data_IF_063805809835
#
_entry.id   IF_063805809835
#
_cell.length_a   1.000
_cell.length_b   1.000
_cell.length_c   1.000
_cell.angle_alpha   90.00
_cell.angle_beta   90.00
_cell.angle_gamma   90.00
#
_symmetry.space_group_name_H-M   'P 1'
#
loop_
_entity.id
_entity.type
_entity.pdbx_description
1 polymer ?
#
# COMPACT_ATOMS: atom_id res chain seq x y z
N UNK A 1 -36.22 -8.81 64.59
CA UNK A 1 -34.61 -7.62 63.87
C UNK A 1 -33.98 -9.29 63.17
N UNK A 2 -34.34 -8.89 61.99
CA UNK A 2 -33.31 -9.67 61.16
C UNK A 2 -32.01 -9.09 60.17
N UNK A 3 -31.10 -9.74 60.63
CA UNK A 3 -29.83 -9.37 59.83
C UNK A 3 -29.99 -9.46 58.17
N UNK A 4 -28.92 -8.09 57.82
CA UNK A 4 -28.64 -8.12 56.37
C UNK A 4 -27.34 -9.20 55.95
N UNK A 5 -28.03 -9.66 54.89
CA UNK A 5 -27.08 -10.87 54.20
C UNK A 5 -26.27 -9.48 53.04
N UNK A 6 -24.83 -9.85 53.23
CA UNK A 6 -24.02 -8.68 52.37
C UNK A 6 -23.79 -9.69 51.14
N UNK A 7 -24.60 -9.24 49.87
CA UNK A 7 -24.68 -9.61 48.53
C UNK A 7 -22.99 -9.17 48.05
N UNK A 8 -22.40 -10.04 47.78
CA UNK A 8 -20.61 -10.20 47.54
C UNK A 8 -20.70 -9.35 45.97
N UNK A 9 -20.25 -8.56 45.82
CA UNK A 9 -20.46 -7.67 44.26
C UNK A 9 -18.94 -8.37 43.71
N UNK A 10 -19.20 -9.61 42.55
CA UNK A 10 -18.42 -10.13 42.13
C UNK A 10 -18.08 -9.07 40.99
N UNK A 11 -16.72 -8.88 40.85
CA UNK A 11 -16.27 -7.82 40.16
C UNK A 11 -15.70 -8.78 39.24
N UNK A 12 -16.24 -8.14 37.40
CA UNK A 12 -16.13 -8.82 36.16
C UNK A 12 -15.09 -8.98 35.94
N UNK A 13 -14.51 -10.15 35.99
CA UNK A 13 -13.05 -10.67 35.72
C UNK A 13 -12.89 -10.19 34.47
N UNK A 14 -11.41 -9.64 34.54
CA UNK A 14 -10.72 -8.72 32.92
C UNK A 14 -10.57 -9.99 32.04
N UNK A 15 -11.74 -9.07 30.80
CA UNK A 15 -11.42 -9.79 29.76
C UNK A 15 -10.47 -10.26 29.23
N UNK A 16 -9.76 -11.62 28.09
CA UNK A 16 -8.77 -11.90 27.97
C UNK A 16 -8.62 -10.97 27.21
N UNK A 17 -6.71 -10.66 26.96
CA UNK A 17 -6.17 -9.46 26.14
C UNK A 17 -6.10 -10.05 24.49
N UNK A 18 -7.20 -9.20 23.61
CA UNK A 18 -7.67 -9.35 22.33
C UNK A 18 -5.96 -9.73 21.56
N UNK A 19 -5.66 -10.56 20.79
CA UNK A 19 -4.52 -11.14 20.17
C UNK A 19 -4.19 -9.90 19.52
N UNK A 20 -3.23 -9.67 18.84
CA UNK A 20 -2.25 -8.40 18.01
C UNK A 20 -2.68 -8.93 16.41
N UNK A 21 -3.00 -8.01 15.87
CA UNK A 21 -3.04 -8.51 14.42
C UNK A 21 -2.01 -9.03 13.83
N UNK A 22 -0.54 -9.23 14.13
CA UNK A 22 0.37 -9.85 14.04
C UNK A 22 -0.34 -11.54 13.85
N UNK A 23 -0.56 -11.59 15.48
CA UNK A 23 -0.91 -13.06 15.68
C UNK A 23 -1.46 -13.57 15.41
N UNK A 24 -2.49 -12.80 15.12
CA UNK A 24 -4.34 -13.29 14.54
C UNK A 24 -4.01 -13.59 13.15
N UNK A 25 -3.47 -13.03 12.29
CA UNK A 25 -2.76 -12.94 10.64
C UNK A 25 -2.04 -14.53 10.66
N UNK A 26 -0.88 -14.35 11.58
CA UNK A 26 -0.02 -16.45 11.62
C UNK A 26 -1.44 -16.96 11.94
N UNK A 27 -2.33 -17.07 12.90
CA UNK A 27 -3.25 -18.04 12.80
C UNK A 27 -4.10 -18.55 11.93
N UNK A 28 -4.84 -17.59 11.40
CA UNK A 28 -5.79 -17.75 10.07
C UNK A 28 -5.05 -18.29 9.14
N UNK A 29 -3.42 -17.67 8.35
CA UNK A 29 -2.43 -18.20 7.49
C UNK A 29 -2.29 -19.86 7.29
N UNK A 30 -1.60 -19.92 8.83
CA UNK A 30 -1.19 -21.25 9.35
C UNK A 30 -2.17 -22.38 9.60
N UNK A 31 -3.17 -22.06 10.32
CA UNK A 31 -4.06 -22.91 10.70
C UNK A 31 -5.26 -23.26 10.59
N UNK A 32 -5.94 -22.02 9.69
CA UNK A 32 -7.23 -22.21 9.32
C UNK A 32 -7.36 -22.02 7.40
N UNK A 33 -6.74 -21.41 6.85
CA UNK A 33 -7.23 -21.02 5.43
C UNK A 33 -6.11 -22.13 4.46
N UNK A 34 -5.47 -22.56 4.96
CA UNK A 34 -4.87 -23.92 4.05
C UNK A 34 -5.58 -25.41 4.13
N UNK A 35 -6.81 -25.44 5.19
CA UNK A 35 -7.57 -26.47 5.57
C UNK A 35 -8.94 -26.30 4.83
N UNK A 36 -9.24 -25.17 3.94
CA UNK A 36 -10.57 -25.55 3.34
C UNK A 36 -9.81 -25.77 1.85
N UNK A 37 -10.68 -26.33 1.37
CA UNK A 37 -10.76 -26.97 0.41
C UNK A 37 -11.05 -26.04 -0.71
N UNK A 38 -10.07 -26.30 -1.94
CA UNK A 38 -10.54 -25.75 -3.44
C UNK A 38 -11.95 -25.65 -3.63
N UNK A 39 -12.72 -26.83 -4.39
CA UNK A 39 -14.04 -26.51 -4.10
C UNK A 39 -14.90 -25.67 -3.25
N UNK A 40 -14.10 -25.33 -1.91
CA UNK A 40 -15.33 -24.55 -0.76
C UNK A 40 -14.54 -23.22 -1.41
N UNK A 41 -13.38 -23.19 -1.29
CA UNK A 41 -12.61 -21.77 -2.32
C UNK A 41 -13.71 -20.83 -3.12
N UNK A 42 -14.21 -21.99 -4.10
CA UNK A 42 -14.28 -21.84 -5.66
C UNK A 42 -16.09 -21.43 -5.23
N UNK A 43 -16.79 -22.57 -4.19
CA UNK A 43 -18.29 -22.10 -3.82
C UNK A 43 -18.46 -21.02 -3.27
N UNK A 44 -17.92 -20.56 -2.45
CA UNK A 44 -17.45 -19.25 -1.57
C UNK A 44 -17.57 -18.22 -2.31
N UNK A 45 -16.10 -18.12 -3.42
CA UNK A 45 -15.77 -17.14 -3.93
C UNK A 45 -17.33 -16.40 -4.83
N UNK A 46 -17.87 -17.89 -5.54
CA UNK A 46 -19.01 -17.88 -6.38
C UNK A 46 -20.17 -16.56 -5.37
N UNK A 47 -20.49 -17.47 -4.46
CA UNK A 47 -20.92 -16.71 -3.66
C UNK A 47 -21.27 -15.00 -3.22
N UNK A 48 -19.94 -15.06 -3.10
CA UNK A 48 -19.43 -13.27 -2.90
C UNK A 48 -19.32 -12.41 -3.70
N UNK A 49 -19.03 -13.35 -4.98
CA UNK A 49 -19.44 -12.38 -6.29
C UNK A 49 -20.38 -12.12 -6.55
N UNK A 50 -21.13 -12.74 -6.83
CA UNK A 50 -22.33 -12.64 -6.61
C UNK A 50 -23.92 -11.75 -5.97
N UNK A 51 -23.00 -11.66 -4.66
CA UNK A 51 -23.08 -10.77 -3.78
C UNK A 51 -23.31 -9.21 -4.05
N UNK A 52 -21.84 -9.27 -4.41
CA UNK A 52 -21.46 -7.43 -5.01
C UNK A 52 -22.69 -7.49 -6.15
N UNK A 53 -22.12 -8.02 -7.39
CA UNK A 53 -22.65 -7.96 -8.37
C UNK A 53 -24.26 -7.89 -8.53
N UNK A 54 -24.84 -8.14 -7.95
CA UNK A 54 -26.47 -8.29 -7.41
C UNK A 54 -27.16 -7.72 -6.42
N UNK A 55 -26.53 -7.31 -5.63
CA UNK A 55 -27.03 -6.95 -3.78
C UNK A 55 -26.49 -5.26 -3.76
N UNK A 56 -25.47 -5.17 -4.37
CA UNK A 56 -24.43 -4.14 -3.89
C UNK A 56 -24.74 -2.70 -4.70
N UNK A 57 -25.68 -1.76 -4.11
CA UNK A 57 -25.93 -0.43 -5.23
C UNK A 57 -25.00 0.26 -5.85
N UNK A 58 -23.97 0.12 -4.94
CA UNK A 58 -22.26 0.79 -5.25
C UNK A 58 -21.91 0.01 -6.97
N UNK A 59 -21.91 -1.33 -6.52
CA UNK A 59 -21.53 -1.99 -7.91
C UNK A 59 -22.21 -1.47 -8.91
N UNK A 60 -23.88 -1.79 -8.71
CA UNK A 60 -24.62 -1.25 -9.63
C UNK A 60 -24.58 0.36 -10.54
N UNK A 61 -23.72 1.21 -9.53
CA UNK A 61 -23.99 2.31 -10.02
C UNK A 61 -22.31 3.23 -10.29
N UNK A 62 -21.43 1.93 -10.19
CA UNK A 62 -20.05 2.06 -10.44
C UNK A 62 -19.87 2.09 -11.96
N UNK A 63 -19.33 2.81 -12.63
CA UNK A 63 -17.92 2.93 -13.75
C UNK A 63 -17.31 2.18 -13.63
N UNK A 64 -16.13 2.59 -12.94
CA UNK A 64 -14.56 2.58 -12.63
C UNK A 64 -14.28 1.64 -11.66
N UNK A 65 -13.98 0.50 -11.88
CA UNK A 65 -13.73 -0.41 -10.66
C UNK A 65 -12.57 -0.90 -10.38
N UNK A 66 -12.06 -1.18 -9.44
CA UNK A 66 -10.74 -1.70 -8.84
C UNK A 66 -10.94 -3.29 -8.82
N UNK A 67 -10.44 -3.86 -9.05
CA UNK A 67 -10.59 -5.39 -8.45
C UNK A 67 -9.14 -6.32 -8.12
N UNK A 68 -8.71 -6.82 -7.45
CA UNK A 68 -7.83 -7.61 -7.28
C UNK A 68 -7.63 -8.86 -8.00
N UNK A 69 -6.29 -9.22 -8.04
CA UNK A 69 -5.89 -10.11 -9.06
C UNK A 69 -6.04 -11.41 -8.02
N UNK A 70 -6.41 -12.30 -7.83
CA UNK A 70 -6.65 -13.53 -6.73
C UNK A 70 -5.22 -14.18 -6.45
N UNK A 71 -4.89 -14.50 -5.21
CA UNK A 71 -3.58 -15.36 -4.79
C UNK A 71 -4.17 -16.87 -5.08
N UNK A 72 -2.85 -17.56 -5.36
CA UNK A 72 -3.55 -19.24 -5.58
C UNK A 72 -3.85 -19.95 -4.57
N UNK A 73 -3.57 -19.20 -3.09
CA UNK A 73 -4.76 -19.56 -1.83
C UNK A 73 -4.36 -18.96 -1.11
N UNK A 74 -5.39 -19.22 -0.08
CA UNK A 74 -6.06 -18.74 1.28
C UNK A 74 -7.08 -16.98 0.83
N UNK A 75 -6.92 -16.53 -0.21
CA UNK A 75 -7.61 -15.56 -0.76
C UNK A 75 -9.48 -16.09 -1.10
N UNK A 76 -10.24 -15.56 -1.80
CA UNK A 76 -11.08 -15.91 -2.67
C UNK A 76 -10.94 -15.03 -3.79
N UNK A 77 -11.64 -15.66 -4.82
CA UNK A 77 -11.11 -15.89 -6.32
C UNK A 77 -11.97 -14.67 -6.76
N UNK A 78 -11.79 -13.61 -7.82
CA UNK A 78 -12.35 -12.53 -8.36
C UNK A 78 -12.66 -12.86 -9.45
N UNK A 79 -12.28 -13.87 -10.34
CA UNK A 79 -12.02 -13.66 -11.85
C UNK A 79 -13.73 -13.97 -12.75
N UNK A 80 -14.54 -14.33 -11.50
CA UNK A 80 -15.90 -14.12 -12.03
C UNK A 80 -16.26 -12.74 -12.50
N UNK A 81 -15.84 -12.07 -11.50
CA UNK A 81 -16.10 -10.69 -11.09
C UNK A 81 -15.34 -9.52 -11.98
N UNK A 82 -14.35 -9.79 -12.35
CA UNK A 82 -13.83 -9.33 -13.76
C UNK A 82 -14.58 -9.64 -14.83
N UNK A 83 -14.73 -10.56 -15.23
CA UNK A 83 -15.49 -10.82 -15.95
C UNK A 83 -16.98 -10.03 -16.45
N UNK A 84 -17.34 -10.07 -15.17
CA UNK A 84 -18.60 -9.78 -15.22
C UNK A 84 -18.93 -8.00 -15.23
N UNK A 85 -17.64 -7.28 -14.70
CA UNK A 85 -17.61 -5.64 -14.66
C UNK A 85 -17.24 -5.75 -16.25
N UNK A 86 -16.23 -6.49 -17.17
CA UNK A 86 -16.24 -6.03 -18.51
C UNK A 86 -17.87 -6.55 -19.31
N UNK A 87 -18.49 -7.30 -18.83
CA UNK A 87 -19.68 -7.80 -19.77
C UNK A 87 -20.85 -6.34 -18.57
N UNK A 88 -20.33 -6.13 -18.32
CA UNK A 88 -21.51 -4.42 -17.63
C UNK A 88 -20.82 -2.94 -18.53
N UNK A 89 -19.81 -3.41 -19.25
CA UNK A 89 -19.54 -2.35 -19.75
C UNK A 89 -18.43 -0.87 -18.75
N UNK A 90 -18.09 -1.85 -17.72
CA UNK A 90 -17.08 -1.02 -16.35
C UNK A 90 -16.22 -1.19 -17.01
N UNK A 91 -15.08 0.19 -17.15
CA UNK A 91 -13.75 0.17 -16.62
C UNK A 91 -12.83 -0.45 -15.50
N UNK A 92 -12.03 -1.40 -15.76
CA UNK A 92 -11.65 -2.81 -14.90
C UNK A 92 -10.20 -2.12 -13.76
N UNK A 93 -10.18 -1.93 -13.67
CA UNK A 93 -8.56 -1.60 -12.91
C UNK A 93 -7.47 -2.50 -11.67
N UNK A 94 -6.53 -3.06 -12.44
CA UNK A 94 -5.98 -3.77 -11.25
C UNK A 94 -4.64 -2.85 -10.35
N UNK A 95 -4.50 -3.85 -9.03
CA UNK A 95 -3.26 -3.37 -7.91
C UNK A 95 -1.88 -3.52 -9.01
N UNK A 96 -1.10 -2.62 -9.33
CA UNK A 96 0.52 -3.34 -9.57
C UNK A 96 1.03 -2.70 -8.35
N UNK A 97 2.50 -3.61 -8.23
CA UNK A 97 3.49 -3.31 -7.02
C UNK A 97 4.31 -2.49 -7.98
N UNK A 98 4.55 -1.28 -7.77
CA UNK A 98 5.67 -0.53 -8.75
C UNK A 98 6.66 -0.04 -8.10
N UNK A 99 7.95 -0.12 -8.61
CA UNK A 99 9.00 0.72 -7.64
C UNK A 99 8.75 2.20 -7.65
N UNK A 100 9.26 2.84 -5.70
CA UNK A 100 9.13 3.89 -5.71
C UNK A 100 9.83 4.89 -6.49
N UNK A 101 10.09 6.01 -7.21
CA UNK A 101 11.35 6.53 -7.78
C UNK A 101 11.59 7.69 -6.30
N UNK A 102 12.82 7.56 -5.90
CA UNK A 102 13.50 8.87 -4.92
C UNK A 102 13.27 9.57 -6.30
N UNK A 103 13.00 10.31 -5.83
CA UNK A 103 13.60 11.65 -6.57
C UNK A 103 14.68 12.57 -5.34
N UNK A 104 15.76 12.44 -6.21
CA UNK A 104 17.43 12.98 -5.82
C UNK A 104 16.46 14.30 -5.55
N UNK A 105 16.21 14.53 -4.06
CA UNK A 105 16.83 16.10 -3.65
C UNK A 105 17.60 16.39 -3.98
N UNK A 106 17.87 17.45 -5.42
CA UNK A 106 19.35 17.93 -5.67
C UNK A 106 19.76 18.44 -4.18
N UNK A 107 20.83 18.19 -3.90
CA UNK A 107 21.91 18.62 -3.10
C UNK A 107 22.11 20.16 -4.29
N UNK A 108 21.99 21.13 -3.61
CA UNK A 108 21.84 22.35 -3.96
C UNK A 108 23.21 22.39 -3.87
N UNK A 109 24.23 22.59 -4.84
CA UNK A 109 25.47 23.61 -4.71
C UNK A 109 25.34 24.88 -4.74
N UNK A 110 24.66 25.79 -4.03
CA UNK A 110 24.45 27.12 -3.65
C UNK A 110 25.61 27.46 -2.24
N UNK A 111 27.04 27.36 -3.21
CA UNK A 111 27.78 27.97 -2.59
C UNK A 111 27.84 29.48 -2.70
N UNK A 112 27.44 30.13 -1.46
CA UNK A 112 26.83 31.80 -1.30
C UNK A 112 28.09 32.39 -1.57
N UNK A 113 27.91 33.15 -2.73
CA UNK A 113 28.87 34.57 -2.85
C UNK A 113 28.38 35.32 -1.98
N UNK A 114 29.28 35.73 -0.65
CA UNK A 114 28.81 36.96 0.18
C UNK A 114 29.49 38.43 -1.20
N UNK A 115 28.65 38.73 -1.47
CA UNK A 115 28.43 40.35 -1.97
C UNK A 115 28.37 41.11 -0.25
N UNK A 116 29.24 41.68 -0.36
CA UNK A 116 29.19 42.85 0.80
C UNK A 116 27.95 43.93 0.95
N UNK A 117 27.53 44.80 1.84
CA UNK A 117 27.64 45.77 2.45
C UNK A 117 28.18 46.18 3.60
N UNK A 118 29.02 47.07 3.64
CA UNK A 118 29.47 48.04 4.83
C UNK A 118 29.04 49.09 5.62
N UNK A 119 29.51 49.01 6.57
CA UNK A 119 29.03 50.21 8.10
C UNK A 119 29.19 49.23 8.93
N UNK A 120 30.25 49.76 9.93
CA UNK A 120 31.17 50.81 10.22
C UNK A 120 30.97 50.41 11.64
N UNK A 121 32.13 50.35 12.81
CA UNK A 121 32.25 50.88 14.31
C UNK A 121 33.49 50.27 14.64
N UNK A 122 34.19 51.58 15.05
CA UNK A 122 35.42 51.53 15.46
C UNK A 122 35.88 50.72 16.97
N UNK A 123 37.11 50.27 16.54
CA UNK A 123 37.67 50.25 18.11
C UNK A 123 38.98 49.23 18.04
N UNK A 124 40.21 49.51 18.05
CA UNK A 124 41.45 49.34 18.26
C UNK A 124 42.26 49.14 19.57
N UNK A 125 43.52 48.63 20.10
CA UNK A 125 43.69 47.36 20.20
C UNK A 125 44.26 46.81 21.62
N UNK A 126 44.63 45.49 21.71
CA UNK A 126 46.23 45.54 22.48
C UNK A 126 46.28 44.31 22.38
N UNK A 127 47.34 43.32 21.88
CA UNK A 127 49.21 42.88 22.84
C UNK A 127 48.52 41.38 23.35
N UNK A 128 49.53 40.86 22.69
CA UNK A 128 50.64 39.61 23.60
C UNK A 128 50.47 38.11 23.56
N UNK A 129 51.08 37.32 23.37
CA UNK A 129 52.54 37.31 23.74
C UNK A 129 53.12 35.76 23.73
N UNK A 130 54.07 35.24 23.21
CA UNK A 130 54.83 34.15 23.43
C UNK A 130 54.19 32.86 23.18
N UNK A 131 55.00 31.69 22.62
CA UNK A 131 56.40 31.68 23.06
C UNK A 131 56.15 29.86 23.14
N UNK A 132 56.22 28.77 22.49
CA UNK A 132 57.30 27.79 22.72
C UNK A 132 57.40 26.66 23.42
N UNK A 133 58.08 25.50 23.13
CA UNK A 133 58.20 24.28 23.92
C UNK A 133 57.59 23.16 23.38
N UNK A 134 58.45 22.14 22.26
CA UNK A 134 59.79 21.68 22.43
C UNK A 134 59.67 20.39 23.85
N UNK A 135 59.88 19.09 23.56
CA UNK A 135 60.17 17.69 24.06
C UNK A 135 59.36 16.58 24.27
N UNK A 136 60.32 15.58 23.51
CA UNK A 136 61.43 14.51 23.71
C UNK A 136 61.03 13.14 24.01
N UNK A 137 61.97 12.49 23.72
CA UNK A 137 61.52 11.28 24.46
C UNK A 137 60.90 10.34 24.14
N UNK A 138 60.97 8.79 24.20
CA UNK A 138 62.19 7.84 24.28
C UNK A 138 62.17 6.83 23.08
N UNK A 139 62.97 6.07 23.27
CA UNK A 139 63.08 4.66 22.61
C UNK A 139 62.73 3.27 23.62
N UNK A 140 62.28 2.45 23.49
CA UNK A 140 62.80 1.30 23.92
C UNK A 140 62.30 -0.03 23.44
N UNK A 141 63.60 -0.98 23.34
CA UNK A 141 63.51 -1.78 22.12
C UNK A 141 62.83 -2.85 22.97
N UNK A 142 62.49 -4.27 22.23
CA UNK A 142 61.85 -5.44 22.62
C UNK A 142 61.98 -6.38 21.63
N UNK A 143 62.28 -7.37 21.09
CA UNK A 143 62.36 -8.31 20.27
C UNK A 143 61.20 -9.29 21.25
N UNK A 144 60.17 -9.43 20.58
CA UNK A 144 59.53 -10.53 20.97
C UNK A 144 58.62 -11.34 19.69
N UNK A 145 59.42 -12.66 19.59
CA UNK A 145 59.04 -13.53 18.25
C UNK A 145 57.35 -13.84 18.51
N UNK A 146 56.25 -12.92 17.90
CA UNK A 146 54.67 -13.67 18.33
C UNK A 146 53.89 -13.61 16.80
N UNK A 147 53.83 -15.07 16.79
CA UNK A 147 53.05 -15.50 15.10
C UNK A 147 51.31 -14.73 15.64
N UNK A 148 51.29 -13.86 14.74
CA UNK A 148 50.37 -13.04 14.60
C UNK A 148 49.36 -13.27 13.42
N UNK A 149 48.30 -14.24 13.71
CA UNK A 149 47.25 -14.54 12.68
C UNK A 149 46.74 -13.12 11.70
N UNK A 150 46.69 -12.71 10.56
CA UNK A 150 46.52 -12.19 9.63
C UNK A 150 44.44 -11.55 9.75
N UNK A 151 44.03 -11.48 10.89
CA UNK A 151 42.45 -11.30 11.11
C UNK A 151 42.05 -10.27 9.46
N UNK A 152 41.09 -11.19 9.02
CA UNK A 152 40.99 -10.50 7.85
C UNK A 152 39.83 -9.31 8.41
N UNK A 153 40.06 -8.10 8.40
CA UNK A 153 39.48 -6.58 8.20
C UNK A 153 37.90 -7.21 7.81
N UNK A 154 36.46 -7.12 8.04
CA UNK A 154 35.15 -7.49 7.69
C UNK A 154 34.62 -5.79 6.99
N UNK A 155 34.96 -6.65 5.88
CA UNK A 155 34.04 -5.55 4.97
C UNK A 155 32.54 -5.37 5.18
N UNK A 156 32.65 -4.57 6.17
CA UNK A 156 31.08 -3.82 6.24
C UNK A 156 30.28 -4.21 5.17
N UNK A 157 29.53 -4.91 5.04
CA UNK A 157 28.58 -4.85 3.62
C UNK A 157 27.28 -3.74 4.00
N UNK A 158 27.47 -3.22 3.14
CA UNK A 158 26.75 -1.73 3.08
C UNK A 158 25.33 -2.67 3.18
N UNK A 159 24.32 -2.95 4.27
CA UNK A 159 22.93 -2.60 4.05
C UNK A 159 22.45 -2.25 2.70
N UNK A 160 21.81 -2.59 1.70
CA UNK A 160 21.40 -2.32 0.94
C UNK A 160 19.66 -2.05 0.96
N UNK A 161 19.42 -0.45 1.42
CA UNK A 161 18.44 -0.09 1.63
C UNK A 161 17.27 -0.58 0.95
N UNK A 162 16.11 -1.27 1.50
CA UNK A 162 15.47 -2.45 0.90
C UNK A 162 14.34 -1.34 0.26
N UNK A 163 14.47 -0.87 -1.41
CA UNK A 163 13.84 -0.10 -2.23
C UNK A 163 12.21 0.12 -1.52
N UNK A 164 11.48 1.13 -1.15
CA UNK A 164 10.20 1.06 -1.43
C UNK A 164 9.18 0.66 -2.35
N UNK A 165 8.26 0.00 -2.14
CA UNK A 165 7.28 -0.22 -2.90
C UNK A 165 5.97 0.33 -2.69
N UNK A 166 5.51 0.73 -4.07
CA UNK A 166 3.85 1.38 -4.01
C UNK A 166 2.86 0.57 -4.64
N UNK A 167 1.89 0.72 -4.34
CA UNK A 167 0.72 0.03 -5.53
C UNK A 167 0.23 1.25 -5.96
N UNK A 168 -0.29 0.85 -7.36
CA UNK A 168 -0.90 1.53 -8.03
C UNK A 168 -1.86 1.20 -8.81
N UNK A 169 -2.97 1.71 -8.88
CA UNK A 169 -4.75 0.91 -9.80
C UNK A 169 -4.26 1.30 -11.92
N UNK A 170 -3.92 0.19 -12.22
CA UNK A 170 -4.06 0.64 -13.56
C UNK A 170 -5.00 -0.24 -14.57
N UNK A 171 -5.89 0.65 -15.53
CA UNK A 171 -6.35 -0.37 -16.21
C UNK A 171 -6.21 -1.22 -17.04
N UNK A 172 -6.63 -2.18 -17.26
CA UNK A 172 -7.06 -3.77 -18.07
C UNK A 172 -7.55 -2.78 -19.41
N UNK A 173 -7.19 -3.09 -20.54
CA UNK A 173 -7.56 -3.23 -22.08
C UNK A 173 -8.56 -3.65 -21.98
N UNK A 174 -9.00 -5.39 -21.71
CA UNK A 174 -9.84 -5.84 -22.47
C UNK A 174 -10.19 -7.02 -21.44
N UNK A 175 -11.12 -7.57 -21.47
CA UNK A 175 -10.89 -9.44 -21.20
C UNK A 175 -10.12 -10.41 -21.74
N UNK A 176 -9.86 -10.25 -23.03
CA UNK A 176 -9.20 -11.13 -23.61
C UNK A 176 -7.71 -11.27 -23.12
N UNK A 177 -7.45 -9.91 -22.67
CA UNK A 177 -5.78 -9.35 -22.00
C UNK A 177 -5.82 -10.19 -20.38
N UNK A 178 -6.87 -9.83 -19.83
CA UNK A 178 -6.95 -10.24 -18.76
C UNK A 178 -7.06 -12.29 -18.36
N UNK A 179 -7.63 -12.52 -19.60
CA UNK A 179 -7.08 -14.15 -19.58
C UNK A 179 -5.68 -14.68 -19.82
N UNK A 180 -5.26 -13.58 -20.76
CA UNK A 180 -3.77 -14.42 -21.09
C UNK A 180 -2.54 -13.85 -20.02
N UNK A 181 -3.22 -13.04 -18.68
CA UNK A 181 -2.13 -13.02 -18.15
C UNK A 181 -1.21 -14.17 -17.50
N UNK A 182 0.06 -13.99 -17.06
CA UNK A 182 0.77 -15.02 -16.79
C UNK A 182 1.07 -14.38 -15.14
N UNK A 183 1.09 -15.66 -14.69
CA UNK A 183 1.46 -15.38 -12.73
C UNK A 183 2.93 -14.84 -12.41
N UNK A 184 2.86 -13.72 -11.48
CA UNK A 184 3.98 -13.74 -10.95
C UNK A 184 4.81 -14.20 -10.22
N UNK A 185 6.01 -14.35 -9.68
CA UNK A 185 6.86 -14.53 -8.48
C UNK A 185 5.97 -15.09 -6.75
N UNK A 186 4.56 -14.17 -6.89
CA UNK A 186 3.28 -14.43 -5.62
C UNK A 186 2.48 -15.96 -6.48
N UNK A 187 2.07 -15.97 -7.73
CA UNK A 187 1.34 -16.78 -8.16
C UNK A 187 0.53 -16.20 -8.82
N UNK A 188 0.25 -15.07 -8.90
CA UNK A 188 -0.58 -13.70 -9.22
C UNK A 188 -0.63 -13.04 -10.47
N UNK A 189 -1.85 -13.11 -11.51
CA UNK A 189 -1.91 -13.00 -12.69
C UNK A 189 -1.61 -11.10 -12.84
N UNK A 190 -0.32 -10.95 -13.27
CA UNK A 190 0.31 -9.44 -13.65
C UNK A 190 0.31 -9.03 -14.66
N UNK A 191 -0.11 -8.05 -15.00
CA UNK A 191 0.35 -6.66 -16.44
C UNK A 191 2.04 -6.96 -16.86
N UNK A 192 2.42 -7.31 -17.46
CA UNK A 192 3.60 -7.13 -18.25
C UNK A 192 4.13 -5.83 -18.00
N UNK A 193 5.74 -5.49 -17.35
CA UNK A 193 5.83 -4.68 -16.90
C UNK A 193 6.30 -3.63 -18.63
N UNK A 194 6.61 -4.29 -19.40
CA UNK A 194 6.35 -2.90 -20.91
C UNK A 194 5.09 -2.75 -21.16
N UNK A 195 4.08 -2.63 -20.57
CA UNK A 195 2.92 -2.85 -21.38
C UNK A 195 2.25 -1.22 -20.12
N UNK A 196 2.81 -1.40 -18.92
CA UNK A 196 2.54 -0.42 -17.87
C UNK A 196 2.38 1.13 -17.99
N UNK A 197 3.60 2.11 -19.20
CA UNK A 197 3.86 3.03 -18.97
C UNK A 197 2.37 3.94 -20.08
N UNK A 198 1.98 2.89 -20.65
CA UNK A 198 0.55 2.93 -21.60
C UNK A 198 -0.38 2.97 -20.95
N UNK A 199 -0.78 2.57 -19.66
CA UNK A 199 -2.19 2.54 -19.29
C UNK A 199 -2.89 3.61 -18.50
N UNK A 200 -3.88 3.49 -18.65
CA UNK A 200 -4.63 4.89 -17.46
C UNK A 200 -4.41 4.32 -16.28
N UNK A 201 -3.76 5.10 -15.18
CA UNK A 201 -3.98 5.21 -14.00
C UNK A 201 -4.99 5.74 -13.14
N UNK A 202 -5.93 4.97 -12.45
CA UNK A 202 -6.83 5.45 -11.63
C UNK A 202 -6.56 6.62 -10.89
N UNK A 203 -5.53 7.01 -10.62
CA UNK A 203 -5.54 8.76 -9.96
C UNK A 203 -5.62 9.56 -11.18
N UNK A 204 -5.55 9.43 -12.54
CA UNK A 204 -5.49 10.34 -13.54
C UNK A 204 -3.79 10.04 -14.24
N UNK A 205 -4.20 10.35 -15.36
CA UNK A 205 -2.76 10.19 -16.20
C UNK A 205 -2.45 8.85 -16.59
N UNK A 206 -1.21 8.78 -17.34
CA UNK A 206 -1.12 6.83 -17.92
C UNK A 206 0.34 6.22 -16.88
N UNK A 207 0.03 5.04 -17.10
CA UNK A 207 1.57 4.76 -16.02
C UNK A 207 1.43 4.63 -14.75
N UNK A 208 2.53 3.61 -14.16
CA UNK A 208 2.61 3.78 -12.24
C UNK A 208 3.05 5.32 -11.88
N UNK A 209 3.95 6.05 -12.90
CA UNK A 209 4.15 7.55 -12.38
C UNK A 209 3.29 8.30 -12.06
N UNK A 210 2.05 8.06 -13.44
CA UNK A 210 0.89 8.83 -13.53
C UNK A 210 0.95 10.28 -13.89
N UNK A 211 1.58 9.81 -15.24
CA UNK A 211 2.38 10.81 -16.28
C UNK A 211 1.25 11.82 -16.94
N UNK A 212 1.59 12.90 -17.19
CA UNK A 212 0.45 13.47 -17.72
C UNK A 212 0.53 13.73 -19.36
N UNK A 213 -0.08 12.59 -20.37
CA UNK A 213 -0.31 12.57 -21.94
C UNK A 213 0.99 11.11 -22.13
N UNK A 214 0.66 10.39 -22.91
CA UNK A 214 1.34 9.23 -23.37
C UNK A 214 2.44 9.42 -23.54
N UNK A 215 3.41 8.26 -23.46
CA UNK A 215 4.85 8.22 -24.24
C UNK A 215 4.91 7.98 -25.34
N UNK A 216 4.76 9.00 -26.62
CA UNK A 216 4.76 9.20 -27.83
C UNK A 216 4.42 9.67 -28.81
N UNK A 217 4.53 11.50 -28.15
CA UNK A 217 4.19 12.63 -28.82
C UNK A 217 5.38 13.91 -28.56
N UNK A 218 6.50 13.61 -28.82
CA UNK A 218 7.90 14.57 -28.66
C UNK A 218 8.80 13.60 -29.81
N UNK A 219 8.48 13.99 -31.18
CA UNK A 219 9.40 14.45 -32.02
C UNK A 219 9.13 14.45 -33.56
N UNK A 220 8.54 16.18 -33.46
CA UNK A 220 8.89 17.11 -34.83
C UNK A 220 7.53 16.58 -36.13
N UNK A 221 7.27 17.51 -36.18
CA UNK A 221 7.58 17.99 -37.42
C UNK A 221 6.56 19.39 -37.85
N UNK A 222 6.97 20.32 -38.22
CA UNK A 222 6.56 22.00 -38.44
C UNK A 222 5.67 21.58 -39.26
N UNK A 223 4.41 21.61 -39.24
CA UNK A 223 3.28 21.78 -40.12
C UNK A 223 2.19 22.28 -39.83
N UNK A 224 1.40 23.24 -40.72
CA UNK A 224 0.13 24.22 -40.45
C UNK A 224 -1.14 23.55 -40.67
N UNK A 225 -1.46 22.78 -39.31
CA UNK A 225 -3.04 23.22 -39.85
C UNK A 225 -3.82 23.48 -37.94
N UNK A 226 -4.61 24.34 -38.02
CA UNK A 226 -5.49 25.23 -37.35
C UNK A 226 -6.56 24.11 -36.52
N UNK A 227 -6.82 23.47 -35.96
CA UNK A 227 -7.69 23.00 -34.95
C UNK A 227 -7.58 22.94 -33.30
N UNK A 228 -8.33 23.74 -32.96
CA UNK A 228 -8.89 24.08 -31.85
C UNK A 228 -8.22 23.51 -30.37
N UNK A 229 -7.72 24.45 -29.96
CA UNK A 229 -6.86 24.01 -28.48
C UNK A 229 -8.21 23.76 -27.32
N UNK A 230 -8.22 22.42 -27.81
CA UNK A 230 -8.62 21.93 -26.35
C UNK A 230 -7.76 21.08 -25.72
N UNK A 231 -6.93 21.96 -24.82
CA UNK A 231 -6.26 20.99 -23.59
C UNK A 231 -7.00 20.39 -23.03
N UNK A 232 -7.07 18.78 -23.18
CA UNK A 232 -7.87 18.27 -22.61
C UNK A 232 -7.40 18.16 -21.10
N UNK A 233 -7.88 19.12 -20.08
CA UNK A 233 -7.76 19.36 -19.01
C UNK A 233 -7.91 17.84 -17.90
N UNK A 234 -6.94 16.62 -17.72
CA UNK A 234 -7.67 15.41 -17.22
C UNK A 234 -8.04 15.64 -16.34
N UNK A 235 -9.74 15.76 -16.21
CA UNK A 235 -11.17 15.65 -15.08
C UNK A 235 -11.48 14.64 -14.61
N UNK A 236 -10.94 13.20 -15.37
CA UNK A 236 -11.27 11.85 -15.65
C UNK A 236 -10.84 11.09 -14.68
N UNK A 237 -10.07 11.07 -13.76
CA UNK A 237 -9.08 10.29 -12.88
C UNK A 237 -10.68 9.63 -11.77
N UNK A 238 -9.66 8.54 -11.01
CA UNK A 238 -10.80 8.24 -9.61
C UNK A 238 -11.53 7.07 -9.93
N UNK A 239 -11.68 6.05 -8.71
CA UNK A 239 -12.26 4.74 -8.81
C UNK A 239 -13.67 5.14 -8.03
N UNK A 240 -14.81 4.96 -8.55
CA UNK A 240 -16.04 4.17 -7.56
C UNK A 240 -16.34 3.47 -6.77
N UNK A 241 -15.70 2.45 -7.01
CA UNK A 241 -15.78 0.97 -5.71
C UNK A 241 -14.53 0.38 -6.28
N UNK A 242 -13.60 -0.51 -5.20
CA UNK A 242 -12.56 -0.55 -4.78
C UNK A 242 -13.23 -2.29 -3.98
N UNK A 243 -12.79 -2.96 -5.19
CA UNK A 243 -12.58 -4.47 -4.41
C UNK A 243 -11.30 -4.86 -3.32
N UNK A 244 -11.57 -4.69 -2.03
CA UNK A 244 -10.40 -5.17 -1.29
C UNK A 244 -10.42 -6.36 -0.90
N UNK A 245 -9.10 -6.82 -1.33
CA UNK A 245 -8.54 -8.66 -0.31
C UNK A 245 -8.02 -7.98 1.30
N UNK A 246 -8.24 -9.10 2.00
CA UNK A 246 -7.73 -9.34 3.18
C UNK A 246 -7.85 -10.66 3.86
N UNK A 247 -7.27 -10.88 4.61
CA UNK A 247 -6.99 -11.98 5.46
C UNK A 247 -7.80 -12.30 6.17
N UNK A 248 -8.62 -11.17 7.04
CA UNK A 248 -9.53 -11.10 7.68
C UNK A 248 -10.38 -9.87 7.59
N UNK A 249 -11.50 -10.15 8.15
CA UNK A 249 -12.46 -8.71 8.15
C UNK A 249 -13.44 -9.11 9.44
N UNK A 250 -14.22 -7.93 10.01
CA UNK A 250 -15.19 -7.96 10.98
C UNK A 250 -16.29 -7.33 10.80
N UNK A 251 -17.46 -7.37 11.91
CA UNK A 251 -18.53 -6.96 11.40
C UNK A 251 -18.59 -5.33 11.79
N UNK A 252 -17.67 -4.65 12.51
CA UNK A 252 -17.45 -3.65 12.45
C UNK A 252 -16.75 -2.96 11.37
N UNK A 253 -16.32 -3.62 9.76
CA UNK A 253 -16.00 -3.43 8.58
C UNK A 253 -14.53 -3.00 8.99
N UNK A 254 -13.64 -3.15 9.93
CA UNK A 254 -11.97 -3.32 10.13
C UNK A 254 -11.85 -4.63 8.85
N UNK A 255 -10.92 -4.53 8.52
CA UNK A 255 -9.79 -4.81 7.37
C UNK A 255 -8.89 -5.23 8.29
N UNK A 256 -8.17 -6.20 7.62
CA UNK A 256 -6.64 -6.93 8.09
C UNK A 256 -5.90 -7.66 6.91
N UNK A 257 -5.39 -6.32 6.36
CA UNK A 257 -4.56 -7.41 5.20
C UNK A 257 -2.98 -8.25 5.83
N UNK A 258 -2.22 -9.00 4.55
CA UNK A 258 -1.15 -9.44 4.86
C UNK A 258 0.09 -8.76 5.66
N UNK A 259 -0.24 -7.54 5.67
CA UNK A 259 0.90 -6.29 7.22
C UNK A 259 1.62 -5.51 6.26
N UNK A 260 1.54 -5.17 4.56
CA UNK A 260 2.56 -4.49 3.90
C UNK A 260 1.85 -2.86 3.82
N UNK A 261 0.82 -2.85 3.91
CA UNK A 261 -0.32 -1.44 3.96
C UNK A 261 -0.35 -1.08 2.81
N UNK A 262 -0.36 -1.73 2.14
CA UNK A 262 -0.70 -1.51 0.32
C UNK A 262 -1.82 -0.27 0.13
N UNK A 263 -3.10 -1.18 -0.01
CA UNK A 263 -4.26 -0.62 0.01
C UNK A 263 -4.06 0.58 1.18
N UNK A 264 -4.09 0.31 2.23
CA UNK A 264 -4.23 2.02 3.13
C UNK A 264 -3.25 2.78 2.52
N UNK A 265 -1.79 2.50 1.95
CA UNK A 265 -1.36 3.63 1.73
C UNK A 265 -1.38 4.06 0.42
N UNK A 266 -2.29 3.14 -0.74
CA UNK A 266 -3.07 3.67 -1.80
C UNK A 266 -4.33 4.56 -1.25
N UNK A 267 -4.89 4.14 -0.68
CA UNK A 267 -6.06 5.01 0.18
C UNK A 267 -6.02 6.21 0.37
N UNK A 268 -4.91 6.62 1.22
CA UNK A 268 -3.91 7.53 1.43
C UNK A 268 -4.01 8.49 0.82
N UNK A 269 -3.12 8.05 -0.06
CA UNK A 269 -3.00 8.53 -1.45
C UNK A 269 -3.75 8.97 -1.90
N UNK A 270 -4.72 8.49 -2.55
CA UNK A 270 -6.01 8.62 -3.40
C UNK A 270 -7.02 9.96 -2.95
N UNK A 271 -6.96 9.54 -1.37
CA UNK A 271 -7.63 10.99 -0.95
C UNK A 271 -7.28 11.78 -0.59
N UNK A 272 -5.95 12.17 0.29
CA UNK A 272 -4.86 12.96 0.64
C UNK A 272 -4.67 13.55 0.36
N UNK A 273 -3.90 12.98 -1.27
CA UNK A 273 -3.03 13.94 -2.58
C UNK A 273 -4.00 13.93 -3.34
N UNK A 274 -5.12 13.09 -3.72
CA UNK A 274 -5.79 13.27 -4.66
C UNK A 274 -7.18 14.13 -4.60
N UNK A 275 -7.81 14.91 -5.80
CA UNK A 275 -8.77 15.62 -5.98
C UNK A 275 -10.19 14.61 -6.25
N UNK A 276 -10.01 13.31 -5.87
CA UNK A 276 -10.89 12.20 -5.93
C UNK A 276 -12.09 12.12 -4.74
N UNK A 277 -13.08 12.08 -4.84
CA UNK A 277 -14.11 11.47 -3.19
C UNK A 277 -13.44 9.44 -3.15
N UNK A 278 -13.93 9.32 -2.15
CA UNK A 278 -13.28 7.69 -1.52
C UNK A 278 -14.09 7.16 -2.52
N UNK A 279 -13.90 6.02 -2.95
CA UNK A 279 -14.40 5.09 -3.47
C UNK A 279 -15.10 4.49 -2.48
N UNK A 280 -16.32 3.76 -2.34
CA UNK A 280 -16.99 2.43 -2.08
C UNK A 280 -15.96 1.45 -1.63
N UNK A 281 -15.49 1.17 -0.76
CA UNK A 281 -14.75 -0.37 -0.27
C UNK A 281 -15.70 -1.21 0.24
N UNK A 282 -15.55 -2.21 -0.73
CA UNK A 282 -16.26 -3.55 -0.39
C UNK A 282 -14.73 -4.86 -0.44
N UNK A 283 -15.29 -5.36 0.84
CA UNK A 283 -14.79 -6.74 1.17
C UNK A 283 -14.91 -7.86 0.65
N UNK A 284 -14.24 -9.18 -0.07
CA UNK A 284 -14.72 -9.91 -0.66
C UNK A 284 -13.63 -10.98 -0.07
N UNK A 285 -14.45 -12.22 0.90
CA UNK A 285 -13.66 -12.99 1.66
C UNK A 285 -14.34 -14.14 2.07
N UNK A 286 -13.85 -15.24 2.10
CA UNK A 286 -14.19 -16.92 2.33
C UNK A 286 -15.04 -16.53 3.94
N UNK A 287 -16.32 -17.37 4.21
CA UNK A 287 -16.85 -17.36 5.63
C UNK A 287 -16.07 -17.14 6.56
N UNK A 288 -14.92 -18.35 6.51
CA UNK A 288 -13.71 -18.03 7.62
C UNK A 288 -12.81 -17.20 7.98
N UNK A 289 -12.60 -15.70 6.91
CA UNK A 289 -11.87 -14.99 7.27
C UNK A 289 -12.97 -13.85 8.20
N UNK A 290 -14.86 -14.08 8.12
CA UNK A 290 -15.68 -12.84 9.15
C UNK A 290 -15.47 -13.38 10.69
N UNK A 291 -14.80 -12.29 11.20
CA UNK A 291 -14.66 -12.11 12.71
C UNK A 291 -15.78 -11.73 13.61
N UNK A 292 -15.64 -11.72 15.16
CA UNK A 292 -16.61 -10.90 15.69
C UNK A 292 -16.35 -9.53 15.81
N UNK A 293 -16.64 -8.89 16.35
CA UNK A 293 -17.12 -7.13 16.55
C UNK A 293 -15.82 -7.21 17.03
N UNK A 294 -14.90 -6.05 16.78
CA UNK A 294 -13.49 -5.79 18.08
C UNK A 294 -12.52 -6.71 17.55
N UNK A 295 -12.54 -7.49 16.99
CA UNK A 295 -11.61 -8.28 16.76
C UNK A 295 -10.41 -8.46 16.00
N UNK A 296 -10.42 -6.57 15.12
CA UNK A 296 -9.38 -6.26 14.67
C UNK A 296 -9.31 -5.06 14.81
N UNK A 297 -7.91 -5.01 15.70
CA UNK A 297 -7.28 -3.87 16.02
C UNK A 297 -6.99 -2.73 14.92
N UNK A 298 -8.02 -1.81 14.67
CA UNK A 298 -7.81 -0.46 14.01
C UNK A 298 -6.62 0.25 14.58
N UNK A 299 -5.83 0.83 13.32
CA UNK A 299 -4.86 1.83 13.93
C UNK A 299 -5.11 3.26 12.94
N UNK A 300 -4.70 4.61 13.47
CA UNK A 300 -4.84 5.48 12.42
C UNK A 300 -5.09 5.74 11.01
N UNK A 301 -3.88 5.05 10.67
CA UNK A 301 -3.89 4.79 9.44
C UNK A 301 -4.66 3.72 8.61
N UNK A 302 -5.58 2.95 9.15
CA UNK A 302 -6.04 1.63 8.60
C UNK A 302 -7.17 2.02 8.10
N UNK A 303 -7.89 1.83 6.87
CA UNK A 303 -9.05 2.33 6.53
C UNK A 303 -10.12 1.29 6.79
N UNK A 304 -11.11 1.81 7.00
CA UNK A 304 -12.48 1.01 7.10
C UNK A 304 -13.47 0.70 5.59
N UNK A 305 -13.80 -0.46 5.63
CA UNK A 305 -14.02 -0.95 4.25
C UNK A 305 -16.19 -0.44 4.65
N UNK A 306 -16.56 -0.36 3.39
CA UNK A 306 -18.17 0.22 3.75
C UNK A 306 -19.09 -1.00 3.61
N UNK A 307 -18.24 -2.20 3.18
CA UNK A 307 -19.22 -3.30 2.96
C UNK A 307 -18.16 -4.52 2.80
N UNK A 308 -18.67 -5.57 3.48
CA UNK A 308 -18.15 -7.26 2.88
C UNK A 308 -19.04 -8.20 2.81
N UNK A 309 -19.01 -8.42 1.60
CA UNK A 309 -19.37 -9.76 0.99
C UNK A 309 -18.55 -10.89 1.06
N UNK A 310 -19.24 -12.04 1.75
CA UNK A 310 -18.46 -13.18 2.86
C UNK A 310 -19.11 -14.39 1.57
N UNK A 311 -18.16 -15.32 1.98
CA UNK A 311 -18.05 -17.03 1.09
C UNK A 311 -19.58 -17.22 1.44
N UNK A 312 -20.48 -17.12 2.74
CA UNK A 312 -21.82 -17.41 3.03
C UNK A 312 -22.93 -16.95 2.15
N UNK A 313 -22.47 -15.98 1.04
CA UNK A 313 -23.24 -14.71 0.56
C UNK A 313 -24.47 -14.07 1.45
N UNK A 314 -23.45 -13.57 2.10
CA UNK A 314 -24.19 -12.36 3.24
C UNK A 314 -23.20 -11.14 2.80
N UNK A 315 -24.40 -9.79 2.35
CA UNK A 315 -23.53 -8.80 2.36
C UNK A 315 -23.75 -8.35 3.54
N UNK A 316 -22.35 -7.94 4.74
CA UNK A 316 -22.36 -7.04 5.62
C UNK A 316 -21.71 -5.53 5.35
N UNK A 317 -22.60 -4.56 6.16
CA UNK A 317 -22.61 -3.18 6.60
C UNK A 317 -22.81 -3.10 7.10
N UNK A 318 -22.08 -1.36 8.00
CA UNK A 318 -21.84 -0.58 9.26
C UNK A 318 -23.38 -0.61 9.63
N UNK A 319 -24.65 -0.66 9.13
CA UNK A 319 -25.60 -0.89 9.62
C UNK A 319 -26.67 -1.80 9.38
N UNK A 320 -26.75 -2.87 9.92
CA UNK A 320 -27.53 -4.12 9.94
C UNK A 320 -28.38 -4.18 8.68
N UNK A 321 -28.47 -4.04 7.70
CA UNK A 321 -29.40 -3.93 6.75
C UNK A 321 -29.11 -5.07 5.85
N UNK A 322 -30.11 -6.21 5.86
CA UNK A 322 -30.16 -7.72 5.41
C UNK A 322 -30.71 -7.02 3.45
#
# INVERSE_FOLDING_TARGET
MPSPSFSSSQVPSPAPPKPSKSALRSHLKSSLLPLIPEEDITAQSRRAQETISHRLEAWQRAERVSIYLSMPSGEARTEGLVRKAFEEGKSVFVPVLCRQHEEVVGEGEGKPVAVGRGEGADGAPVSGGGGSGAGAGSAGDGDGVGTGMLEPKKKKKKKKKKRKMRMEMLKLDSLEEFELLERDSWGIPSLPPTSLAGRENARGGFGPEGRPSRPGEEEREEGRARNDGKVVEGKDGGLDLIVVPGVAFDRDMARMGHGAGFYDGYLTRLVTEGRHEKPFLVGLCLAEQVLEPGRILMEEWDWRVDAVATGGGRLLTAEGGA
#
